data_IF_317977285300
#
_entry.id   IF_317977285300
#
_cell.length_a   1.000
_cell.length_b   1.000
_cell.length_c   1.000
_cell.angle_alpha   90.00
_cell.angle_beta   90.00
_cell.angle_gamma   90.00
#
_symmetry.space_group_name_H-M   'P 1'
#
loop_
_entity.id
_entity.type
_entity.pdbx_description
1 polymer ?
#
# COMPACT_ATOMS: atom_id res chain seq x y z
N UNK A 1 -16.72 30.14 -51.73
CA UNK A 1 -17.46 29.15 -50.39
C UNK A 1 -16.24 28.02 -50.28
N UNK A 2 -16.78 27.25 -51.19
CA UNK A 2 -15.96 25.61 -51.03
C UNK A 2 -14.57 25.93 -50.52
N UNK A 3 -13.68 26.92 -50.56
CA UNK A 3 -12.59 27.11 -49.92
C UNK A 3 -12.56 27.34 -48.25
N UNK A 4 -13.53 27.77 -48.24
CA UNK A 4 -13.37 28.42 -47.06
C UNK A 4 -13.84 27.59 -45.99
N UNK A 5 -15.09 26.31 -46.61
CA UNK A 5 -15.85 25.44 -46.01
C UNK A 5 -14.55 24.11 -45.31
N UNK A 6 -13.70 24.17 -46.24
CA UNK A 6 -12.57 23.06 -46.36
C UNK A 6 -11.44 23.52 -44.90
N UNK A 7 -11.26 24.71 -44.87
CA UNK A 7 -10.01 25.71 -44.13
C UNK A 7 -11.06 25.33 -42.19
N UNK A 8 -12.27 25.75 -42.53
CA UNK A 8 -12.80 25.75 -41.24
C UNK A 8 -13.14 23.96 -40.41
N UNK A 9 -13.52 23.06 -41.77
CA UNK A 9 -13.18 21.72 -41.09
C UNK A 9 -12.21 21.02 -40.83
N UNK A 10 -11.02 21.32 -41.30
CA UNK A 10 -9.18 21.39 -40.99
C UNK A 10 -9.00 21.77 -39.03
N UNK A 11 -9.37 22.89 -38.95
CA UNK A 11 -9.22 23.44 -38.14
C UNK A 11 -10.54 23.01 -36.47
N UNK A 12 -11.27 22.42 -37.26
CA UNK A 12 -12.20 21.90 -35.80
C UNK A 12 -12.03 20.27 -35.54
N UNK A 13 -10.72 19.69 -36.72
CA UNK A 13 -10.14 18.41 -36.50
C UNK A 13 -8.77 18.24 -35.67
N UNK A 14 -8.06 19.42 -35.78
CA UNK A 14 -6.67 19.69 -35.16
C UNK A 14 -7.27 20.04 -33.63
N UNK A 15 -8.69 20.39 -33.24
CA UNK A 15 -8.73 20.71 -31.85
C UNK A 15 -9.61 19.66 -31.06
N UNK A 16 -10.06 18.94 -32.09
CA UNK A 16 -10.56 17.59 -31.10
C UNK A 16 -9.26 16.53 -30.81
N UNK A 17 -7.95 16.61 -30.85
CA UNK A 17 -7.00 15.83 -30.37
C UNK A 17 -6.05 16.30 -29.57
N UNK A 18 -6.65 17.25 -28.92
CA UNK A 18 -5.51 17.95 -27.83
C UNK A 18 -6.30 17.78 -26.14
N UNK A 19 -7.75 17.23 -26.38
CA UNK A 19 -8.18 17.19 -25.21
C UNK A 19 -8.70 15.52 -24.65
N UNK A 20 -7.40 14.96 -25.09
CA UNK A 20 -7.30 13.60 -24.92
C UNK A 20 -6.38 12.71 -24.30
N UNK A 21 -5.70 13.68 -23.40
CA UNK A 21 -4.33 12.87 -22.06
C UNK A 21 -5.04 13.41 -20.33
N UNK A 22 -5.90 13.90 -19.99
CA UNK A 22 -5.90 13.56 -18.62
C UNK A 22 -6.14 12.00 -18.19
N UNK A 23 -5.27 11.83 -17.91
CA UNK A 23 -4.63 10.67 -17.07
C UNK A 23 -5.14 10.99 -16.27
N UNK A 24 -6.59 10.83 -15.37
CA UNK A 24 -7.26 10.82 -14.15
C UNK A 24 -5.70 9.30 -13.36
N UNK A 25 -5.16 9.92 -12.37
CA UNK A 25 -4.10 9.02 -11.43
C UNK A 25 -5.45 9.49 -10.71
N UNK A 26 -6.23 8.58 -10.45
CA UNK A 26 -6.84 8.05 -9.09
C UNK A 26 -5.51 7.73 -8.04
N UNK A 27 -5.34 9.14 -7.63
CA UNK A 27 -4.33 9.46 -6.18
C UNK A 27 -4.45 7.64 -5.71
N UNK A 28 -3.52 6.95 -6.00
CA UNK A 28 -2.98 5.98 -5.12
C UNK A 28 -3.00 5.96 -3.54
N UNK A 29 -3.51 5.55 -2.78
CA UNK A 29 -3.38 6.07 -1.18
C UNK A 29 -3.04 4.45 -0.67
N UNK A 30 -2.00 4.42 0.55
CA UNK A 30 -2.06 3.33 0.75
C UNK A 30 -1.93 3.45 2.54
N UNK A 31 -2.62 2.73 3.81
CA UNK A 31 -2.16 3.14 4.75
C UNK A 31 -1.20 1.50 5.66
N UNK A 32 0.23 1.78 5.90
CA UNK A 32 0.66 1.52 6.65
C UNK A 32 0.33 0.91 7.87
N UNK A 33 0.28 -0.05 8.87
CA UNK A 33 0.24 -0.31 10.00
C UNK A 33 2.05 -0.83 10.15
N UNK A 34 2.47 0.22 11.49
CA UNK A 34 4.06 0.14 12.16
C UNK A 34 3.76 -0.12 13.16
N UNK A 35 4.53 -0.79 14.45
CA UNK A 35 4.48 -1.08 15.42
C UNK A 35 6.15 -0.35 15.94
N UNK A 36 5.50 -0.70 17.38
CA UNK A 36 6.76 0.22 18.42
C UNK A 36 8.00 -0.42 18.47
N UNK A 37 8.26 -0.86 18.09
CA UNK A 37 9.95 -1.25 18.10
C UNK A 37 10.84 -1.02 16.70
N UNK A 38 11.82 -1.04 16.61
CA UNK A 38 12.90 -0.44 16.14
C UNK A 38 12.94 -1.41 14.53
N UNK A 39 12.63 -2.37 14.26
CA UNK A 39 13.23 -3.64 13.00
C UNK A 39 11.61 -3.10 12.40
N UNK A 40 10.41 -3.20 12.77
CA UNK A 40 9.37 -2.59 12.30
C UNK A 40 9.73 -1.44 11.19
N UNK A 41 9.73 -0.17 12.59
CA UNK A 41 10.04 1.08 11.67
C UNK A 41 10.97 0.95 10.66
N UNK A 42 11.96 0.34 10.55
CA UNK A 42 13.01 0.54 9.04
C UNK A 42 12.22 -0.49 8.48
N UNK A 43 11.10 -1.62 8.63
CA UNK A 43 10.56 -2.49 7.21
C UNK A 43 9.61 -1.28 6.82
N UNK A 44 8.86 -0.80 7.82
CA UNK A 44 7.61 0.28 7.41
C UNK A 44 8.02 1.46 6.81
N UNK A 45 9.53 1.98 6.95
CA UNK A 45 9.92 3.26 6.16
C UNK A 45 10.82 2.86 4.93
N UNK A 46 10.67 1.64 4.54
CA UNK A 46 11.38 0.95 3.31
C UNK A 46 10.84 1.05 2.39
N UNK A 47 9.17 0.25 3.21
CA UNK A 47 8.32 -0.19 2.11
C UNK A 47 7.66 1.07 1.93
N UNK A 48 7.10 2.02 2.84
CA UNK A 48 6.66 3.13 2.11
C UNK A 48 7.36 3.81 1.34
N UNK A 49 8.48 4.26 1.41
CA UNK A 49 9.41 4.97 0.81
C UNK A 49 9.28 3.87 -0.98
N UNK A 50 9.53 3.15 -0.98
CA UNK A 50 8.69 2.12 -2.58
C UNK A 50 7.73 2.96 -2.72
N UNK A 51 6.64 2.42 -2.29
CA UNK A 51 5.75 2.81 -2.17
C UNK A 51 5.55 4.42 -2.98
N UNK A 52 5.46 5.47 -1.90
CA UNK A 52 5.40 6.55 -2.25
C UNK A 52 6.36 6.76 -3.59
N UNK A 53 7.60 6.62 -3.65
CA UNK A 53 8.82 6.67 -4.90
C UNK A 53 8.43 5.90 -6.28
N UNK A 54 8.90 4.71 -6.38
CA UNK A 54 8.17 3.82 -6.93
C UNK A 54 7.02 3.50 -7.15
N UNK A 55 5.56 3.79 -6.94
CA UNK A 55 4.30 3.88 -7.27
C UNK A 55 3.91 5.16 -7.45
N UNK A 56 4.58 6.25 -6.48
CA UNK A 56 3.88 7.18 -6.76
C UNK A 56 2.56 7.81 -5.55
N UNK A 57 2.52 6.63 -5.01
CA UNK A 57 1.45 6.71 -3.90
C UNK A 57 1.34 7.92 -2.71
N UNK A 58 0.54 8.04 -2.30
CA UNK A 58 0.29 8.64 -1.13
C UNK A 58 0.42 7.70 -0.24
N UNK A 59 1.15 7.69 1.44
CA UNK A 59 1.22 6.92 2.07
C UNK A 59 1.16 7.25 3.83
N UNK A 60 0.30 6.79 4.37
CA UNK A 60 -0.49 7.15 5.73
C UNK A 60 0.67 6.03 6.17
N UNK A 61 0.72 6.58 7.53
CA UNK A 61 1.41 5.17 8.65
C UNK A 61 0.68 5.12 10.04
N UNK A 62 -0.04 4.82 10.68
CA UNK A 62 -0.46 4.63 12.02
C UNK A 62 0.80 3.12 12.91
N UNK A 63 1.08 4.26 14.08
CA UNK A 63 1.68 3.17 14.66
C UNK A 63 1.16 2.95 16.10
N UNK A 64 1.57 2.07 16.67
CA UNK A 64 0.99 0.95 17.87
C UNK A 64 1.57 -0.05 18.12
N UNK A 65 0.80 -0.10 19.65
CA UNK A 65 1.51 -2.25 19.58
C UNK A 65 0.63 -3.19 19.35
N UNK A 66 0.99 -4.34 19.14
CA UNK A 66 0.69 -5.57 18.25
C UNK A 66 -0.53 -5.82 17.96
N UNK A 67 -1.38 -5.19 19.19
CA UNK A 67 -3.00 -5.60 19.54
C UNK A 67 -4.00 -4.91 18.73
N UNK A 68 -3.71 -3.65 18.55
CA UNK A 68 -4.88 -2.40 17.97
C UNK A 68 -4.57 -2.23 16.62
N UNK A 69 -2.61 -2.88 16.36
CA UNK A 69 -2.21 -2.20 14.83
C UNK A 69 -3.42 -3.63 14.32
N UNK A 70 -2.79 -4.67 14.63
CA UNK A 70 -3.38 -6.10 14.16
C UNK A 70 -5.27 -6.00 13.56
N UNK A 71 -5.80 -5.26 14.80
CA UNK A 71 -7.46 -5.39 14.58
C UNK A 71 -7.54 -4.74 13.49
N UNK A 72 -7.09 -3.23 13.74
CA UNK A 72 -6.92 -2.22 12.59
C UNK A 72 -7.13 -2.87 11.19
N UNK A 73 -5.81 -3.68 10.78
CA UNK A 73 -5.75 -4.40 9.77
C UNK A 73 -6.76 -5.45 9.02
N UNK A 74 -6.97 -6.11 10.32
CA UNK A 74 -8.20 -7.31 9.99
C UNK A 74 -9.36 -6.84 9.72
N UNK A 75 -9.60 -5.78 10.50
CA UNK A 75 -10.77 -4.82 10.09
C UNK A 75 -10.76 -3.91 8.85
N UNK A 76 -9.40 -3.99 8.30
CA UNK A 76 -9.68 -3.34 6.92
C UNK A 76 -9.46 -2.09 6.58
N UNK A 77 -8.48 -1.44 8.12
CA UNK A 77 -8.35 0.34 8.45
C UNK A 77 -7.01 0.37 7.67
N UNK A 78 -6.15 -0.76 7.68
CA UNK A 78 -4.68 -0.46 7.55
C UNK A 78 -4.18 -1.39 6.26
N UNK A 79 -4.11 -1.07 5.12
CA UNK A 79 -3.79 -2.46 3.84
C UNK A 79 -2.00 -2.87 3.92
N UNK A 80 -1.10 -2.51 4.57
CA UNK A 80 0.08 -3.29 4.92
C UNK A 80 0.52 -3.34 6.22
N UNK A 81 0.64 -4.32 6.51
CA UNK A 81 2.09 -4.39 7.91
C UNK A 81 3.27 -5.51 7.55
N UNK A 82 4.35 -5.04 7.31
CA UNK A 82 5.69 -5.06 7.10
C UNK A 82 5.87 -6.24 7.86
N UNK A 83 5.91 -6.32 9.22
CA UNK A 83 6.55 -7.21 10.27
C UNK A 83 5.85 -7.79 11.46
N UNK A 84 5.40 -8.82 11.07
CA UNK A 84 4.56 -9.79 12.22
C UNK A 84 5.39 -10.92 12.82
N UNK A 85 4.95 -11.33 13.55
CA UNK A 85 5.42 -12.47 15.36
C UNK A 85 4.29 -12.83 15.26
N UNK A 86 4.27 -13.85 14.11
CA UNK A 86 2.38 -14.94 14.03
C UNK A 86 2.44 -15.59 15.51
N UNK A 87 3.71 -16.08 15.71
CA UNK A 87 4.19 -16.98 16.93
C UNK A 87 3.43 -16.09 18.54
N UNK A 88 3.11 -15.54 18.39
CA UNK A 88 2.67 -14.49 19.21
C UNK A 88 1.21 -14.33 19.41
N UNK A 89 0.57 -14.12 18.31
CA UNK A 89 -0.78 -13.84 17.47
C UNK A 89 -1.47 -15.40 17.13
N UNK A 90 -0.93 -16.39 17.10
CA UNK A 90 -1.35 -17.65 16.44
C UNK A 90 -2.96 -17.59 16.30
N UNK A 91 -3.69 -17.93 17.20
CA UNK A 91 -5.00 -17.76 16.75
C UNK A 91 -5.52 -16.38 16.09
N UNK A 92 -5.25 -15.47 16.64
CA UNK A 92 -5.83 -14.16 15.84
C UNK A 92 -5.59 -14.09 14.11
N UNK A 93 -4.40 -14.74 14.22
CA UNK A 93 -4.25 -14.43 12.79
C UNK A 93 -4.45 -15.81 12.09
N UNK A 94 -4.53 -16.87 12.22
CA UNK A 94 -5.18 -18.02 11.48
C UNK A 94 -6.78 -17.49 11.40
N UNK A 95 -7.29 -16.86 12.41
CA UNK A 95 -8.36 -16.78 12.16
C UNK A 95 -9.34 -15.54 10.91
N UNK A 96 -7.94 -14.79 10.87
CA UNK A 96 -8.15 -13.29 10.13
C UNK A 96 -7.43 -13.80 8.49
N UNK A 97 -6.80 -14.93 8.52
CA UNK A 97 -6.12 -15.74 7.54
C UNK A 97 -7.47 -16.67 6.96
N UNK A 98 -8.28 -17.50 7.69
CA UNK A 98 -9.11 -18.36 7.25
C UNK A 98 -10.60 -17.60 6.62
N UNK A 99 -11.03 -16.28 7.50
CA UNK A 99 -11.94 -15.09 6.71
C UNK A 99 -11.42 -14.27 5.67
N UNK A 100 -10.16 -15.00 5.50
CA UNK A 100 -10.13 -14.03 4.00
C UNK A 100 -9.69 -12.54 4.57
N UNK A 101 -9.82 -12.01 5.15
CA UNK A 101 -9.16 -10.60 5.80
C UNK A 101 -8.12 -9.98 5.43
N UNK A 102 -6.99 -11.15 5.72
CA UNK A 102 -5.76 -11.04 5.07
C UNK A 102 -5.24 -11.62 3.98
N UNK A 103 -4.17 -11.20 4.18
CA UNK A 103 -3.18 -12.59 2.98
C UNK A 103 -1.85 -12.08 3.61
N UNK A 104 -0.99 -13.20 3.58
CA UNK A 104 0.55 -13.79 3.94
C UNK A 104 1.36 -13.62 2.62
N UNK A 105 2.19 -12.38 2.74
CA UNK A 105 2.88 -12.58 1.08
C UNK A 105 4.37 -13.26 1.13
N UNK A 106 5.16 -13.22 2.63
CA UNK A 106 6.27 -14.21 2.42
C UNK A 106 6.41 -13.87 4.12
N UNK A 107 7.76 -14.18 3.85
CA UNK A 107 8.59 -14.38 5.27
C UNK A 107 10.06 -13.90 5.23
N UNK A 108 9.60 -12.29 6.02
CA UNK A 108 11.24 -11.11 5.77
C UNK A 108 12.37 -11.67 6.68
N UNK A 109 12.01 -12.44 7.48
CA UNK A 109 13.06 -13.04 8.42
C UNK A 109 13.18 -14.62 8.61
N UNK A 110 13.54 -15.11 7.66
CA UNK A 110 13.46 -16.56 7.60
C UNK A 110 13.99 -17.55 9.02
N UNK A 111 15.12 -16.36 9.15
CA UNK A 111 16.49 -17.61 10.21
C UNK A 111 15.72 -16.84 11.57
N UNK A 112 15.39 -15.80 12.06
CA UNK A 112 15.05 -15.12 13.40
C UNK A 112 14.53 -16.66 13.92
N UNK A 113 14.55 -16.17 15.39
CA UNK A 113 14.19 -17.18 16.37
C UNK A 113 13.83 -16.15 17.43
N UNK A 114 12.65 -16.50 18.52
CA UNK A 114 12.24 -16.39 19.53
C UNK A 114 12.27 -17.16 20.71
N UNK A 115 13.10 -17.00 22.04
CA UNK A 115 13.27 -17.84 23.01
C UNK A 115 14.40 -16.91 24.34
N UNK A 116 14.14 -17.71 25.29
CA UNK A 116 14.78 -17.04 26.37
C UNK A 116 16.38 -17.57 26.32
N UNK A 117 17.10 -16.45 26.15
CA UNK A 117 19.11 -16.78 26.10
C UNK A 117 19.41 -16.37 27.46
N UNK A 118 20.27 -17.37 27.80
CA UNK A 118 21.32 -17.36 28.91
C UNK A 118 22.93 -16.80 28.64
N UNK A 119 23.46 -16.27 29.19
CA UNK A 119 24.74 -16.24 28.89
C UNK A 119 25.24 -17.39 30.18
#
# INVERSE_FOLDING_TARGET
MKFLKKLILSFVFVGVMALGSTSANAACKVHLGDFDWDSANVHTAIVGFIIEKGYGCDVQVTKGSTSPIMAAHYDGQLDIITEVWRDNIVQMHEEAVAKGQIIELGVNTPSSTQGFYVD
#
